data_IF_408151739661
#
_entry.id   IF_408151739661
#
_cell.length_a   1.000
_cell.length_b   1.000
_cell.length_c   1.000
_cell.angle_alpha   90.00
_cell.angle_beta   90.00
_cell.angle_gamma   90.00
#
_symmetry.space_group_name_H-M   'P 1'
#
loop_
_entity.id
_entity.type
_entity.pdbx_description
1 polymer ?
#
# COMPACT_ATOMS: atom_id res chain seq x y z
N UNK A 1 7.23 21.46 13.03
CA UNK A 1 7.12 21.46 11.59
C UNK A 1 6.30 21.68 11.35
N UNK A 2 5.15 22.49 11.05
CA UNK A 2 3.42 22.60 10.48
C UNK A 2 3.58 22.48 9.13
N UNK A 3 4.50 22.84 8.55
CA UNK A 3 4.69 23.25 7.29
C UNK A 3 5.23 21.88 6.25
N UNK A 4 5.16 21.24 6.14
CA UNK A 4 5.86 19.77 5.74
C UNK A 4 4.70 18.81 4.90
N UNK A 5 3.81 18.98 5.29
CA UNK A 5 2.57 18.32 4.52
C UNK A 5 1.49 19.21 4.10
N UNK A 6 0.99 18.30 2.47
CA UNK A 6 -0.03 19.67 1.64
C UNK A 6 -1.14 19.91 2.40
N UNK A 7 -1.63 19.17 3.36
CA UNK A 7 -2.13 19.63 4.46
C UNK A 7 -2.10 20.91 4.82
N UNK A 8 -1.11 21.22 5.38
CA UNK A 8 -1.14 22.47 5.92
C UNK A 8 -1.12 24.09 5.44
N UNK A 9 -1.07 23.99 3.84
CA UNK A 9 -0.67 24.97 3.10
C UNK A 9 -2.15 25.49 3.11
N UNK A 10 -2.57 27.09 3.22
CA UNK A 10 -3.88 27.49 2.96
C UNK A 10 -3.92 28.82 2.31
N UNK A 11 -5.04 29.06 1.62
CA UNK A 11 -5.78 30.26 1.42
C UNK A 11 -5.35 30.44 -0.50
N UNK A 12 -6.20 29.45 -1.44
CA UNK A 12 -7.03 29.52 -2.41
C UNK A 12 -6.78 28.03 -3.09
N UNK A 13 -5.92 27.49 -2.74
CA UNK A 13 -6.79 25.85 -3.54
C UNK A 13 -7.14 24.90 -2.84
N UNK A 14 -8.09 24.67 -1.92
CA UNK A 14 -8.84 24.07 -1.02
C UNK A 14 -10.02 23.23 -2.11
N UNK A 15 -10.51 23.93 -3.27
CA UNK A 15 -11.30 23.27 -4.24
C UNK A 15 -10.22 22.70 -5.53
N UNK A 16 -9.23 22.85 -5.49
CA UNK A 16 -8.32 22.27 -6.45
C UNK A 16 -7.97 20.78 -5.27
N UNK A 17 -7.70 21.28 -4.37
CA UNK A 17 -7.24 19.72 -3.87
C UNK A 17 -8.49 19.15 -3.37
N UNK A 18 -9.30 19.39 -3.22
CA UNK A 18 -11.11 18.32 -3.30
C UNK A 18 -10.98 17.58 -4.91
N UNK A 19 -10.85 18.31 -6.13
CA UNK A 19 -10.89 17.49 -7.00
C UNK A 19 -9.05 16.37 -7.23
N UNK A 20 -8.41 16.45 -6.32
CA UNK A 20 -6.93 16.22 -6.45
C UNK A 20 -7.41 15.05 -5.54
N UNK A 21 -8.10 15.02 -4.61
CA UNK A 21 -8.56 13.72 -3.63
C UNK A 21 -9.78 12.93 -4.52
N UNK A 22 -10.50 13.61 -5.28
CA UNK A 22 -11.36 12.73 -5.99
C UNK A 22 -10.68 11.89 -6.86
N UNK A 23 -9.69 12.43 -7.69
CA UNK A 23 -8.87 12.23 -8.58
C UNK A 23 -8.27 10.96 -8.06
N UNK A 24 -7.64 10.80 -6.66
CA UNK A 24 -6.84 9.98 -6.23
C UNK A 24 -8.04 8.42 -5.46
N UNK A 25 -9.03 8.79 -5.41
CA UNK A 25 -10.22 8.55 -4.90
C UNK A 25 -10.58 7.27 -6.09
N UNK A 26 -11.10 7.78 -7.40
CA UNK A 26 -10.98 7.41 -8.55
C UNK A 26 -10.26 6.46 -8.89
N UNK A 27 -9.21 6.74 -9.27
CA UNK A 27 -7.58 6.10 -9.69
C UNK A 27 -7.72 4.63 -8.58
N UNK A 28 -7.57 4.89 -7.08
CA UNK A 28 -7.64 3.97 -6.09
C UNK A 28 -8.88 2.81 -7.19
N UNK A 29 -10.46 3.25 -6.76
CA UNK A 29 -11.16 2.51 -7.20
C UNK A 29 -10.98 1.49 -8.57
N UNK A 30 -10.35 2.44 -9.51
CA UNK A 30 -10.38 2.09 -11.16
C UNK A 30 -9.56 0.38 -10.57
N UNK A 31 -8.27 1.09 -10.39
CA UNK A 31 -6.31 0.25 -10.41
C UNK A 31 -7.22 -1.19 -9.49
N UNK A 32 -8.03 -1.02 -8.23
CA UNK A 32 -8.38 -2.24 -7.45
C UNK A 32 -9.71 -2.51 -7.78
N UNK A 33 -9.86 -2.15 -8.81
CA UNK A 33 -11.26 -3.27 -9.33
C UNK A 33 -10.84 -4.65 -9.29
N UNK A 34 -11.88 -5.66 -8.99
CA UNK A 34 -11.92 -6.75 -9.04
C UNK A 34 -10.26 -7.70 -8.48
N UNK A 35 -9.71 -7.06 -7.08
CA UNK A 35 -9.02 -7.44 -6.45
C UNK A 35 -9.77 -8.92 -4.89
N UNK A 36 -10.81 -8.74 -4.98
CA UNK A 36 -11.58 -9.32 -3.89
C UNK A 36 -11.66 -10.42 -4.46
N UNK A 37 -11.32 -12.01 -3.20
CA UNK A 37 -11.26 -11.15 -1.63
C UNK A 37 -9.83 -11.04 -1.61
N UNK A 38 -9.71 -9.92 -0.82
CA UNK A 38 -8.30 -9.67 -0.55
C UNK A 38 -8.26 -9.85 0.89
N UNK A 39 -6.84 -9.17 1.26
CA UNK A 39 -6.46 -9.33 2.49
C UNK A 39 -5.16 -8.30 3.04
N UNK A 40 -5.34 -6.83 4.06
CA UNK A 40 -4.30 -5.94 4.11
C UNK A 40 -3.76 -6.56 5.21
N UNK A 41 -1.99 -6.92 4.82
CA UNK A 41 -0.55 -6.82 5.39
C UNK A 41 -0.04 -5.56 5.61
N UNK A 42 -0.23 -5.25 7.63
CA UNK A 42 0.71 -3.89 8.12
C UNK A 42 1.84 -4.85 8.44
N UNK A 43 3.36 -4.19 8.67
CA UNK A 43 4.41 -4.08 9.78
C UNK A 43 5.09 -3.59 9.26
N UNK A 44 6.10 -3.63 10.40
CA UNK A 44 7.57 -2.95 10.13
C UNK A 44 8.27 -3.19 8.91
N UNK A 45 8.72 -1.45 8.85
CA UNK A 45 9.41 -1.63 7.47
C UNK A 45 10.71 -1.09 7.61
N UNK A 46 11.46 -2.11 8.69
CA UNK A 46 13.13 -1.92 9.08
C UNK A 46 13.16 -3.36 9.14
N UNK A 47 11.62 -4.54 9.16
CA UNK A 47 12.44 -5.68 9.38
C UNK A 47 13.29 -6.71 8.34
N UNK A 48 14.13 -7.54 8.70
CA UNK A 48 14.78 -8.06 7.62
C UNK A 48 14.81 -9.21 7.18
N UNK A 49 15.41 -10.12 6.48
CA UNK A 49 15.34 -11.13 5.83
C UNK A 49 15.30 -11.97 6.95
N UNK A 50 16.44 -12.25 7.42
CA UNK A 50 16.92 -13.24 8.51
C UNK A 50 15.73 -12.98 10.17
N UNK A 51 14.94 -12.12 9.93
CA UNK A 51 14.03 -11.79 10.99
C UNK A 51 13.04 -12.63 11.27
N UNK A 52 12.57 -13.39 12.13
CA UNK A 52 11.11 -14.63 12.02
C UNK A 52 10.12 -13.34 11.54
N UNK A 53 9.75 -12.05 12.36
CA UNK A 53 8.80 -11.07 12.04
C UNK A 53 8.92 -11.35 10.00
N UNK A 54 9.62 -11.14 10.03
CA UNK A 54 10.29 -11.02 7.99
C UNK A 54 9.68 -12.59 7.35
N UNK A 55 10.16 -13.13 7.78
CA UNK A 55 9.61 -14.88 7.30
C UNK A 55 8.21 -15.57 7.46
N UNK A 56 7.70 -14.99 8.46
CA UNK A 56 6.26 -15.05 9.39
C UNK A 56 5.64 -14.15 8.11
N UNK A 57 5.93 -12.97 7.88
CA UNK A 57 5.14 -12.25 7.25
C UNK A 57 4.84 -12.42 5.88
N UNK A 58 5.60 -12.88 5.01
CA UNK A 58 6.33 -13.80 4.08
C UNK A 58 5.24 -15.31 4.18
N UNK A 59 5.36 -16.04 4.76
CA UNK A 59 4.78 -17.24 5.53
C UNK A 59 3.39 -16.98 5.38
N UNK A 60 2.89 -16.45 6.19
CA UNK A 60 1.21 -15.74 6.15
C UNK A 60 0.37 -15.38 4.69
N UNK A 61 1.31 -14.45 4.02
CA UNK A 61 0.77 -13.90 2.83
C UNK A 61 0.71 -15.42 2.18
N UNK A 62 1.89 -16.08 1.63
CA UNK A 62 1.71 -17.15 0.54
C UNK A 62 0.70 -18.10 1.40
N UNK A 63 0.59 -18.24 2.53
CA UNK A 63 -0.54 -18.96 3.21
C UNK A 63 -2.29 -18.85 2.59
N UNK A 64 -2.40 -17.65 2.85
CA UNK A 64 -3.56 -16.57 2.71
C UNK A 64 -3.66 -16.70 1.03
N UNK A 65 -2.71 -16.29 0.21
CA UNK A 65 -2.55 -16.48 -1.61
C UNK A 65 -2.93 -17.76 -1.93
N UNK A 66 -2.65 -19.13 -1.33
CA UNK A 66 -2.98 -20.42 -2.03
C UNK A 66 -4.21 -20.76 -1.55
N UNK A 67 -5.23 -19.50 -0.45
CA UNK A 67 -6.50 -19.84 -0.48
C UNK A 67 -7.29 -18.92 -1.41
N UNK A 68 -6.55 -18.30 -2.16
CA UNK A 68 -7.23 -17.50 -3.08
C UNK A 68 -7.76 -16.36 -2.77
N UNK A 69 -6.16 -16.00 -1.56
CA UNK A 69 -6.85 -14.24 -1.17
C UNK A 69 -5.57 -13.72 -1.75
N UNK A 70 -5.94 -12.46 -2.54
CA UNK A 70 -4.62 -11.26 -2.94
C UNK A 70 -4.49 -10.57 -2.12
N UNK A 71 -3.14 -9.77 -2.03
CA UNK A 71 -2.62 -9.66 -0.58
C UNK A 71 -2.49 -7.71 -0.81
N UNK A 72 -3.11 -7.32 -0.07
CA UNK A 72 -2.52 -5.90 -0.39
C UNK A 72 -1.35 -5.45 0.85
N UNK A 73 -0.59 -4.69 0.60
CA UNK A 73 0.20 -3.70 1.81
C UNK A 73 0.47 -2.06 1.74
N UNK A 74 1.09 -1.60 2.24
CA UNK A 74 1.84 -0.17 2.64
C UNK A 74 2.50 0.26 1.22
N UNK A 75 3.17 -1.23 0.27
CA UNK A 75 3.82 -0.98 -0.36
C UNK A 75 5.28 -1.06 -0.26
N UNK A 76 6.13 -0.53 1.08
CA UNK A 76 7.00 -0.11 1.73
C UNK A 76 8.25 -1.59 1.91
N UNK A 77 9.47 -1.42 2.17
CA UNK A 77 10.13 -2.42 2.74
C UNK A 77 9.34 -3.02 3.90
N UNK A 78 10.53 -4.10 4.27
CA UNK A 78 10.60 -4.93 4.89
C UNK A 78 9.26 -6.06 5.43
N UNK A 79 8.66 -5.91 6.67
CA UNK A 79 7.32 -6.81 6.11
C UNK A 79 6.43 -7.03 5.48
N UNK A 80 6.04 -5.53 4.82
CA UNK A 80 5.53 -4.90 3.72
C UNK A 80 5.81 -5.99 2.21
N UNK A 81 7.16 -5.62 2.24
CA UNK A 81 8.10 -6.13 1.38
C UNK A 81 7.80 -7.80 0.94
N UNK A 82 8.52 -8.26 2.56
CA UNK A 82 7.84 -10.05 2.68
C UNK A 82 6.46 -10.44 2.66
N UNK A 83 5.61 -9.66 2.87
CA UNK A 83 4.24 -9.87 2.33
C UNK A 83 3.77 -10.31 0.86
N UNK A 84 3.82 -9.06 0.42
CA UNK A 84 4.31 -8.66 -1.47
C UNK A 84 4.75 -9.99 -1.60
N UNK A 85 6.15 -10.43 -1.42
CA UNK A 85 6.90 -11.92 -1.90
C UNK A 85 6.14 -12.77 -1.61
N UNK A 86 5.65 -13.00 -0.60
CA UNK A 86 4.65 -14.20 -0.16
C UNK A 86 3.14 -14.36 -1.44
N UNK A 87 2.54 -13.05 -2.00
CA UNK A 87 2.05 -13.01 -2.67
C UNK A 87 2.11 -13.80 -4.25
N UNK A 88 3.59 -13.19 -4.62
CA UNK A 88 4.33 -13.12 -6.19
C UNK A 88 4.21 -15.04 -5.73
N UNK A 89 4.61 -15.64 -4.83
CA UNK A 89 5.00 -17.27 -4.59
C UNK A 89 3.77 -18.09 -4.55
N UNK A 90 2.68 -17.39 -4.12
CA UNK A 90 1.63 -17.88 -4.32
C UNK A 90 0.96 -17.86 -5.74
N UNK A 91 1.05 -17.18 -6.13
CA UNK A 91 0.79 -16.52 -7.45
C UNK A 91 -1.09 -15.87 -7.79
N UNK A 92 -0.80 -15.36 -6.45
CA UNK A 92 -2.21 -14.16 -6.55
C UNK A 92 -1.98 -12.63 -6.65
N UNK A 93 -2.38 -12.01 -6.80
CA UNK A 93 -2.08 -10.78 -7.05
C UNK A 93 -1.22 -9.92 -5.60
N UNK A 94 -0.64 -9.34 -5.76
CA UNK A 94 0.39 -8.72 -5.06
C UNK A 94 0.35 -7.20 -5.13
N UNK A 95 -0.31 -6.05 -4.56
CA UNK A 95 -0.95 -5.02 -4.09
C UNK A 95 -0.32 -3.92 -3.39
N UNK A 96 1.08 -2.76 -4.01
CA UNK A 96 1.63 -1.80 -3.06
C UNK A 96 0.84 -0.43 -3.12
N UNK A 97 0.22 -0.04 -2.32
CA UNK A 97 -0.29 1.48 -1.70
C UNK A 97 1.07 2.06 -1.25
N UNK A 98 0.97 2.80 -1.87
CA UNK A 98 2.54 3.61 -1.52
C UNK A 98 1.64 5.20 -1.30
N UNK A 99 2.49 5.53 -0.77
CA UNK A 99 1.98 7.31 -0.27
C UNK A 99 3.47 7.65 -0.54
N UNK A 100 3.51 8.95 -1.43
CA UNK A 100 4.81 9.79 -1.25
C UNK A 100 5.16 10.65 0.27
N UNK A 101 6.46 10.48 0.14
CA UNK A 101 7.02 11.07 1.84
C UNK A 101 7.64 12.19 1.25
N UNK A 102 8.06 12.92 2.06
CA UNK A 102 9.04 14.31 1.84
C UNK A 102 10.38 13.38 1.75
N UNK A 103 10.53 12.37 2.50
CA UNK A 103 11.76 11.42 2.35
C UNK A 103 11.84 10.38 1.85
N UNK A 104 12.93 9.97 0.70
CA UNK A 104 12.01 9.05 -0.15
C UNK A 104 12.13 7.35 0.69
N UNK A 105 10.87 7.39 0.08
CA UNK A 105 10.61 5.67 0.68
C UNK A 105 10.31 4.91 -0.81
N UNK A 106 11.37 4.22 -0.79
CA UNK A 106 11.54 3.14 -1.84
C UNK A 106 10.02 2.16 -1.87
N UNK A 107 9.30 1.89 -3.09
CA UNK A 107 8.55 0.89 -3.54
C UNK A 107 9.16 -0.41 -3.29
N UNK A 108 8.67 -1.36 -2.69
CA UNK A 108 9.42 -2.73 -3.08
C UNK A 108 8.74 -3.54 -4.13
N UNK A 109 9.85 -4.04 -4.49
CA UNK A 109 10.07 -4.78 -5.89
C UNK A 109 8.72 -6.05 -6.00
N UNK A 110 7.97 -6.77 -5.07
CA UNK A 110 7.35 -7.33 -5.32
C UNK A 110 5.92 -7.11 -5.02
N UNK A 111 5.44 -5.84 -5.86
CA UNK A 111 4.18 -5.54 -5.63
C UNK A 111 3.82 -5.76 -7.31
N UNK A 112 2.78 -6.64 -7.96
CA UNK A 112 2.88 -6.51 -9.66
C UNK A 112 1.37 -5.10 -9.25
N UNK A 113 0.75 -4.79 -8.91
CA UNK A 113 -0.27 -3.73 -8.82
C UNK A 113 0.54 -2.57 -7.71
N UNK A 114 0.47 -1.84 -8.34
CA UNK A 114 1.24 0.00 -7.80
C UNK A 114 0.10 0.74 -7.95
N UNK A 115 0.12 1.64 -6.93
CA UNK A 115 -0.83 2.90 -6.83
C UNK A 115 0.18 3.77 -6.18
N UNK A 116 0.16 4.67 -5.83
CA UNK A 116 0.95 6.09 -5.17
C UNK A 116 0.06 6.95 -4.58
N UNK A 117 -0.34 7.53 -3.44
CA UNK A 117 -1.18 8.35 -2.71
C UNK A 117 -0.01 9.46 -2.50
N UNK A 118 -0.81 10.55 -2.81
CA UNK A 118 -0.10 11.95 -1.78
C UNK A 118 -0.91 12.27 -0.61
N UNK A 119 -2.29 11.97 -0.85
CA UNK A 119 -3.31 11.88 0.40
C UNK A 119 -3.31 10.55 0.92
N UNK A 120 -2.73 10.69 2.41
CA UNK A 120 -2.96 9.58 3.16
C UNK A 120 -4.02 9.17 3.59
N UNK A 121 -5.37 10.40 3.82
CA UNK A 121 -6.69 9.43 3.86
C UNK A 121 -7.60 8.30 3.04
N UNK A 122 -6.72 8.88 1.48
CA UNK A 122 -7.47 8.46 0.55
C UNK A 122 -6.39 6.81 0.43
N UNK A 123 -5.47 6.70 0.48
CA UNK A 123 -4.99 5.50 0.86
C UNK A 123 -5.27 4.76 1.85
N UNK A 124 -5.64 5.39 3.19
CA UNK A 124 -6.16 4.44 3.93
C UNK A 124 -7.59 3.68 3.81
N UNK A 125 -8.53 4.57 3.02
CA UNK A 125 -9.31 4.35 2.70
C UNK A 125 -9.69 2.98 1.39
N UNK A 126 -8.39 2.83 0.92
CA UNK A 126 -8.14 1.33 -0.31
C UNK A 126 -7.68 0.06 0.96
N UNK A 127 -7.16 1.25 1.80
CA UNK A 127 -6.39 -0.18 2.49
C UNK A 127 -7.46 -1.23 3.21
N UNK A 128 -8.92 -0.45 3.29
CA UNK A 128 -9.21 -1.44 4.16
C UNK A 128 -10.75 -1.40 3.44
N UNK A 129 -11.30 -0.71 2.37
CA UNK A 129 -12.26 -1.57 1.52
C UNK A 129 -11.71 -2.85 0.77
N UNK A 130 -11.03 -2.86 0.32
CA UNK A 130 -10.09 -3.76 -0.72
C UNK A 130 -9.08 -4.91 0.31
#
# INVERSE_FOLDING_TARGET
MPDKYEINSFEKEESWRLFRYIGELVNGFDKLSGIDPAVTIYGSAVATPDQPDYQNARQIAYLLGKQGFNIVTGGGPGMMEAANLGAIEAGVKSVGLNIVLPNEQKPNLHSNVNITFNHFFVRKVMLVKY
#
